data_IF_824957529703
#
_entry.id   IF_824957529703
#
_cell.length_a   1.000
_cell.length_b   1.000
_cell.length_c   1.000
_cell.angle_alpha   90.00
_cell.angle_beta   90.00
_cell.angle_gamma   90.00
#
_symmetry.space_group_name_H-M   'P 1'
#
loop_
_entity.id
_entity.type
_entity.pdbx_description
1 polymer ?
#
# COMPACT_ATOMS: atom_id res chain seq x y z
N UNK A 1 7.88 30.38 -3.93
CA UNK A 1 7.33 30.82 -5.09
C UNK A 1 7.07 29.88 -6.00
N UNK A 2 5.95 28.84 -6.33
CA UNK A 2 5.56 27.62 -7.51
C UNK A 2 6.21 28.40 -8.96
N UNK A 3 6.75 27.75 -9.70
CA UNK A 3 6.22 28.06 -11.17
C UNK A 3 4.75 28.39 -11.19
N UNK A 4 3.98 27.68 -11.05
CA UNK A 4 2.41 27.80 -11.16
C UNK A 4 2.04 29.13 -10.74
N UNK A 5 2.36 29.64 -9.32
CA UNK A 5 2.33 31.21 -9.33
C UNK A 5 2.57 32.53 -10.21
N UNK A 6 3.80 31.56 -10.96
CA UNK A 6 4.14 32.55 -11.72
C UNK A 6 3.71 32.91 -13.17
N UNK A 7 2.75 31.93 -13.55
CA UNK A 7 1.95 31.03 -14.80
C UNK A 7 0.72 31.42 -14.24
N UNK A 8 0.30 31.57 -13.33
CA UNK A 8 -1.42 32.27 -12.89
C UNK A 8 -1.53 32.98 -13.67
N UNK A 9 -0.31 34.30 -13.77
CA UNK A 9 -0.75 35.61 -14.52
C UNK A 9 -1.10 35.22 -16.10
N UNK A 10 0.10 34.38 -16.65
CA UNK A 10 -0.25 34.21 -17.89
C UNK A 10 -1.37 33.08 -18.53
N UNK A 11 -1.49 32.47 -17.71
CA UNK A 11 -2.80 31.39 -18.08
C UNK A 11 -3.62 32.41 -17.65
N UNK A 12 -4.39 33.22 -16.56
CA UNK A 12 -5.56 33.94 -16.74
C UNK A 12 -5.89 34.84 -18.02
N UNK A 13 -4.64 35.31 -18.69
CA UNK A 13 -4.74 36.36 -19.90
C UNK A 13 -4.72 35.92 -20.69
N UNK A 14 -4.34 34.41 -21.48
CA UNK A 14 -4.75 33.32 -21.98
C UNK A 14 -6.42 32.86 -22.35
N UNK A 15 -6.93 32.84 -20.82
CA UNK A 15 -8.43 32.38 -20.30
C UNK A 15 -9.34 33.45 -20.97
N UNK A 16 -8.38 34.91 -20.85
CA UNK A 16 -9.45 35.99 -20.93
C UNK A 16 -9.35 36.34 -22.78
N UNK A 17 -8.30 36.27 -23.55
CA UNK A 17 -8.32 36.36 -24.76
C UNK A 17 -9.51 34.94 -25.32
N UNK A 18 -8.92 33.82 -24.96
CA UNK A 18 -9.90 32.84 -25.21
C UNK A 18 -11.74 32.93 -25.07
N UNK A 19 -11.75 33.48 -23.92
CA UNK A 19 -13.23 33.74 -23.73
C UNK A 19 -13.61 34.89 -24.21
N UNK A 20 -12.93 35.96 -24.77
CA UNK A 20 -13.86 37.15 -25.15
C UNK A 20 -13.61 36.49 -26.82
N UNK A 21 -13.06 35.50 -27.59
CA UNK A 21 -12.91 35.23 -28.84
C UNK A 21 -14.54 34.33 -28.69
N UNK A 22 -14.76 33.50 -27.75
CA UNK A 22 -15.91 32.95 -27.75
C UNK A 22 -16.77 33.23 -27.04
N UNK A 23 -16.55 34.53 -26.80
CA UNK A 23 -17.89 35.03 -26.66
C UNK A 23 -18.66 35.83 -27.51
N UNK A 24 -17.57 37.16 -28.62
CA UNK A 24 -17.50 37.44 -29.93
C UNK A 24 -18.79 36.23 -30.42
N UNK A 25 -17.67 35.06 -31.05
CA UNK A 25 -18.28 34.05 -31.61
C UNK A 25 -19.77 33.69 -31.41
N UNK A 26 -19.94 33.82 -30.11
CA UNK A 26 -21.94 32.94 -29.30
C UNK A 26 -22.16 34.26 -29.58
N UNK A 27 -22.12 35.48 -29.46
CA UNK A 27 -22.76 36.51 -30.03
C UNK A 27 -23.45 36.78 -31.20
N UNK A 28 -23.06 36.24 -32.04
CA UNK A 28 -23.00 35.97 -33.70
C UNK A 28 -24.54 34.82 -33.27
N UNK A 29 -23.88 33.65 -32.58
CA UNK A 29 -25.68 32.39 -32.25
C UNK A 29 -26.37 32.97 -31.51
N UNK A 30 -26.64 34.04 -31.01
CA UNK A 30 -27.55 34.79 -30.27
C UNK A 30 -27.14 34.82 -28.32
N UNK A 31 -25.99 34.48 -28.48
CA UNK A 31 -25.50 34.72 -26.65
C UNK A 31 -25.57 36.17 -25.93
N UNK A 32 -26.20 36.28 -25.24
CA UNK A 32 -26.48 35.64 -24.01
C UNK A 32 -28.22 34.77 -24.28
N UNK A 33 -28.85 35.34 -25.44
CA UNK A 33 -30.55 35.30 -25.18
C UNK A 33 -30.57 33.88 -25.85
N UNK A 34 -29.89 33.17 -26.42
CA UNK A 34 -29.92 32.23 -26.66
C UNK A 34 -28.53 31.05 -25.78
N UNK A 35 -29.10 30.88 -24.82
CA UNK A 35 -27.69 29.87 -24.10
C UNK A 35 -27.16 28.29 -24.85
N UNK A 36 -27.82 28.02 -26.04
CA UNK A 36 -28.25 27.29 -26.96
C UNK A 36 -28.33 25.93 -26.06
N UNK A 37 -27.60 24.21 -26.57
CA UNK A 37 -28.35 23.12 -25.87
C UNK A 37 -27.25 23.24 -24.66
N UNK A 38 -27.45 22.63 -23.56
CA UNK A 38 -27.11 23.07 -22.60
C UNK A 38 -25.59 21.95 -22.52
N UNK A 39 -24.37 22.05 -21.79
CA UNK A 39 -23.24 21.38 -22.19
C UNK A 39 -23.49 20.33 -21.49
N UNK A 40 -23.91 20.36 -20.12
CA UNK A 40 -24.07 19.16 -19.76
C UNK A 40 -25.64 17.93 -19.98
N UNK A 41 -24.95 17.31 -20.64
CA UNK A 41 -25.95 15.95 -21.01
C UNK A 41 -26.39 15.64 -19.49
N UNK A 42 -27.36 15.52 -19.08
CA UNK A 42 -28.03 14.75 -17.88
C UNK A 42 -27.89 13.27 -18.34
N UNK A 43 -26.21 13.32 -17.99
CA UNK A 43 -25.99 11.80 -17.86
C UNK A 43 -26.83 11.28 -16.45
N UNK A 44 -27.15 9.56 -16.26
CA UNK A 44 -27.44 9.19 -14.66
C UNK A 44 -27.12 9.75 -13.90
N UNK A 45 -27.24 10.26 -12.92
CA UNK A 45 -27.14 11.20 -11.72
C UNK A 45 -25.70 10.60 -11.17
N UNK A 46 -25.37 9.31 -10.92
CA UNK A 46 -24.92 8.85 -9.93
C UNK A 46 -22.79 8.99 -10.69
N UNK A 47 -23.27 8.64 -12.17
CA UNK A 47 -21.33 8.49 -13.04
C UNK A 47 -21.30 10.46 -12.36
N UNK A 48 -22.12 11.39 -12.52
CA UNK A 48 -21.71 12.98 -12.47
C UNK A 48 -21.31 13.08 -10.84
N UNK A 49 -22.45 12.51 -10.14
CA UNK A 49 -22.22 12.68 -8.56
C UNK A 49 -20.50 12.21 -8.18
N UNK A 50 -20.43 10.99 -8.39
CA UNK A 50 -19.43 10.56 -8.35
C UNK A 50 -17.72 11.33 -8.82
N UNK A 51 -17.93 11.71 -10.19
CA UNK A 51 -17.34 13.21 -10.43
C UNK A 51 -16.84 14.26 -9.59
N UNK A 52 -18.14 14.68 -9.38
CA UNK A 52 -18.39 15.44 -8.13
C UNK A 52 -17.48 15.26 -6.90
N UNK A 53 -17.49 13.90 -6.46
CA UNK A 53 -17.14 13.77 -5.42
C UNK A 53 -15.37 13.89 -5.55
N UNK A 54 -15.16 13.06 -6.88
CA UNK A 54 -14.00 13.24 -7.09
C UNK A 54 -12.90 14.70 -7.23
N UNK A 55 -13.70 15.08 -7.46
CA UNK A 55 -13.44 17.03 -7.95
C UNK A 55 -13.67 17.69 -6.55
N UNK A 56 -14.19 17.48 -5.70
CA UNK A 56 -14.64 17.80 -4.03
C UNK A 56 -13.14 17.53 -3.36
N UNK A 57 -12.56 16.16 -3.71
CA UNK A 57 -10.98 15.83 -2.84
C UNK A 57 -10.38 16.87 -2.70
N UNK A 58 -9.40 16.54 -1.45
CA UNK A 58 -8.58 17.17 -1.51
C UNK A 58 -6.88 16.50 -2.16
N UNK A 59 -6.36 17.69 -2.93
CA UNK A 59 -5.06 17.19 -3.57
C UNK A 59 -4.22 16.76 -2.09
N UNK A 60 -3.13 15.41 -2.17
CA UNK A 60 -2.21 15.32 -1.35
C UNK A 60 -0.98 16.03 -1.90
N UNK A 61 -0.43 17.01 -0.82
CA UNK A 61 0.65 17.78 -1.84
C UNK A 61 2.09 17.68 -1.61
N UNK A 62 2.73 17.51 -2.47
CA UNK A 62 3.74 16.44 -2.55
C UNK A 62 4.75 17.65 -3.26
N UNK A 63 6.49 17.99 -3.27
CA UNK A 63 7.43 18.70 -3.62
C UNK A 63 8.25 17.23 -4.58
N UNK A 64 8.21 17.92 -5.72
CA UNK A 64 9.64 17.09 -6.92
C UNK A 64 10.17 18.17 -7.71
N UNK A 65 11.97 18.15 -6.81
CA UNK A 65 12.14 17.34 -6.19
C UNK A 65 11.74 17.73 -4.53
N UNK A 66 11.78 16.60 -3.43
CA UNK A 66 11.57 17.50 -2.14
C UNK A 66 12.29 18.64 -1.40
N UNK A 67 11.18 18.99 -0.64
CA UNK A 67 11.79 19.87 0.32
C UNK A 67 13.34 19.71 1.10
N UNK A 68 14.38 20.23 0.56
CA UNK A 68 15.52 19.72 1.55
C UNK A 68 15.91 20.67 2.99
N UNK A 69 15.39 19.56 4.21
CA UNK A 69 15.52 19.74 5.31
C UNK A 69 16.31 18.80 6.01
N UNK A 70 17.90 19.36 6.26
CA UNK A 70 18.60 18.89 7.02
C UNK A 70 18.56 18.76 8.20
N UNK A 71 18.65 17.31 8.83
CA UNK A 71 18.05 16.47 10.59
C UNK A 71 19.92 16.38 10.93
N UNK A 72 20.46 16.36 9.98
CA UNK A 72 22.24 16.38 10.94
C UNK A 72 22.98 17.12 10.19
N UNK A 73 24.57 17.07 10.95
CA UNK A 73 25.22 17.74 10.75
C UNK A 73 26.06 17.17 9.12
N UNK A 74 26.02 16.06 8.82
CA UNK A 74 26.63 15.50 8.03
C UNK A 74 25.53 15.89 6.32
N UNK A 75 24.32 15.84 6.79
CA UNK A 75 23.52 16.56 5.64
C UNK A 75 23.49 17.85 5.52
N UNK A 76 24.09 18.73 6.38
CA UNK A 76 24.07 20.18 6.21
C UNK A 76 25.43 20.61 5.30
N UNK A 77 26.22 19.47 5.12
CA UNK A 77 27.79 19.31 4.67
C UNK A 77 27.27 18.73 3.31
N UNK A 78 26.84 17.66 2.84
CA UNK A 78 26.58 17.03 1.89
C UNK A 78 25.07 16.99 1.02
N UNK A 79 24.26 17.32 1.96
CA UNK A 79 23.02 17.83 1.18
C UNK A 79 21.78 16.90 2.19
N UNK A 80 20.66 16.70 2.86
CA UNK A 80 19.52 15.95 2.86
C UNK A 80 19.46 14.86 1.83
N UNK A 81 18.93 13.66 2.68
CA UNK A 81 18.57 12.18 1.60
C UNK A 81 17.17 13.06 1.40
N UNK A 82 16.79 12.31 0.28
CA UNK A 82 15.56 12.75 -0.05
C UNK A 82 14.46 11.36 0.50
N UNK A 83 13.65 12.26 1.21
CA UNK A 83 12.90 11.56 2.14
C UNK A 83 11.50 11.57 1.36
N UNK A 84 10.39 10.45 1.08
CA UNK A 84 9.44 10.40 0.70
C UNK A 84 8.62 10.90 1.60
N UNK A 85 7.48 11.61 1.18
CA UNK A 85 6.41 12.19 2.14
C UNK A 85 5.13 11.10 1.39
N UNK A 86 4.78 10.10 1.96
CA UNK A 86 3.88 9.22 1.99
C UNK A 86 2.36 9.49 2.94
N UNK A 87 1.37 9.30 2.47
CA UNK A 87 0.04 9.95 2.69
C UNK A 87 0.15 8.80 4.06
N UNK A 88 -0.11 8.83 5.92
CA UNK A 88 -0.22 8.54 6.72
C UNK A 88 -1.42 7.70 6.85
N UNK A 89 -1.20 6.32 7.28
CA UNK A 89 -2.20 5.35 7.90
C UNK A 89 -2.32 5.32 9.50
N UNK A 90 -3.77 5.67 9.68
CA UNK A 90 -4.05 5.53 10.88
C UNK A 90 -5.11 4.50 11.56
N UNK A 91 -4.10 3.35 12.41
CA UNK A 91 -4.26 2.37 12.63
C UNK A 91 -5.47 2.68 14.43
N UNK A 92 -6.37 1.95 14.25
CA UNK A 92 -7.08 1.79 15.52
C UNK A 92 -8.09 0.40 15.80
N UNK A 93 -8.04 0.33 17.03
CA UNK A 93 -8.95 -0.75 17.31
C UNK A 93 -9.92 -0.85 18.19
N UNK A 94 -10.95 -0.92 17.56
CA UNK A 94 -12.57 -1.34 18.50
C UNK A 94 -13.09 -2.43 18.41
N UNK A 95 -13.64 -3.03 19.65
CA UNK A 95 -14.06 -3.81 19.81
C UNK A 95 -15.41 -4.15 19.03
N UNK A 96 -15.76 -3.90 18.66
CA UNK A 96 -16.83 -3.80 17.50
C UNK A 96 -16.63 -4.10 16.14
N UNK A 97 -15.26 -3.61 15.76
CA UNK A 97 -14.76 -3.72 14.39
C UNK A 97 -14.02 -4.52 14.09
N UNK A 98 -12.93 -5.04 15.19
CA UNK A 98 -11.60 -5.36 15.36
C UNK A 98 -10.39 -4.73 15.32
N UNK A 99 -9.02 -5.32 15.34
CA UNK A 99 -8.00 -4.98 15.41
C UNK A 99 -6.94 -4.54 14.52
N UNK A 100 -7.18 -4.62 13.06
CA UNK A 100 -6.71 -4.53 12.31
C UNK A 100 -7.29 -3.52 11.25
N UNK A 101 -8.21 -2.81 12.10
CA UNK A 101 -8.51 -1.63 11.42
C UNK A 101 -7.68 -0.58 11.09
N UNK A 102 -7.75 0.14 9.94
CA UNK A 102 -7.10 1.33 9.61
C UNK A 102 -7.68 2.11 9.06
N UNK A 103 -8.23 3.33 9.17
CA UNK A 103 -8.06 4.75 7.58
C UNK A 103 -7.21 5.56 7.08
N UNK A 104 -7.50 5.79 6.48
CA UNK A 104 -6.77 6.54 5.42
C UNK A 104 -7.75 8.22 4.73
N UNK A 105 -6.87 9.25 5.14
CA UNK A 105 -7.44 9.91 4.35
C UNK A 105 -7.68 10.52 2.93
N UNK A 106 -8.80 10.56 2.52
CA UNK A 106 -8.87 10.77 0.87
C UNK A 106 -8.75 11.38 -0.35
N UNK A 107 -7.28 11.59 -0.71
CA UNK A 107 -6.87 12.57 -1.74
C UNK A 107 -7.16 11.92 -3.16
N UNK A 108 -7.19 13.16 -3.91
CA UNK A 108 -7.49 13.11 -5.28
C UNK A 108 -6.47 12.09 -6.14
N UNK A 109 -5.16 12.02 -5.36
CA UNK A 109 -4.27 11.59 -6.11
C UNK A 109 -3.20 10.46 -5.40
N UNK A 110 -4.46 9.69 -4.78
CA UNK A 110 -3.73 8.06 -3.82
C UNK A 110 -3.89 7.63 -5.24
N UNK A 111 -2.75 6.90 -5.22
CA UNK A 111 -2.48 5.61 -5.91
C UNK A 111 -2.64 4.06 -5.19
N UNK A 112 -3.65 3.44 -5.13
CA UNK A 112 -3.09 1.72 -4.27
C UNK A 112 -2.01 1.14 -5.70
N UNK A 113 -1.54 -0.15 -5.14
CA UNK A 113 -1.54 -1.35 -5.80
C UNK A 113 -2.86 -1.76 -6.58
N UNK A 114 -2.50 -2.92 -7.73
CA UNK A 114 -3.79 -3.58 -8.01
C UNK A 114 -4.24 -4.84 -7.32
N UNK A 115 -5.51 -4.63 -7.25
CA UNK A 115 -5.88 -6.18 -6.26
C UNK A 115 -4.96 -7.43 -6.43
N UNK A 116 -4.86 -7.76 -7.85
CA UNK A 116 -4.06 -8.88 -8.50
C UNK A 116 -2.75 -8.81 -7.67
N UNK A 117 -2.14 -7.42 -7.64
CA UNK A 117 -0.35 -7.74 -6.99
C UNK A 117 -0.43 -7.56 -5.70
N UNK A 118 -1.18 -6.91 -5.16
CA UNK A 118 -1.76 -6.83 -3.40
C UNK A 118 -2.12 -8.28 -3.04
N UNK A 119 -2.68 -9.07 -3.23
CA UNK A 119 -2.78 -10.63 -2.63
C UNK A 119 -1.51 -11.25 -3.41
N UNK A 120 -1.04 -11.06 -4.64
CA UNK A 120 0.08 -11.93 -4.81
C UNK A 120 1.31 -11.89 -4.10
N UNK A 121 0.91 -10.19 -2.97
CA UNK A 121 2.24 -9.97 -2.39
C UNK A 121 2.15 -10.92 -0.92
N UNK A 122 0.70 -10.84 -0.93
CA UNK A 122 0.41 -11.05 0.78
C UNK A 122 0.71 -12.69 0.78
N UNK A 123 0.07 -13.45 -0.25
CA UNK A 123 -0.57 -14.54 -0.39
C UNK A 123 0.93 -15.73 -0.66
N UNK A 124 1.83 -15.07 -1.77
CA UNK A 124 3.03 -15.41 -1.91
C UNK A 124 4.13 -15.08 -1.76
N UNK A 125 4.16 -14.12 -0.82
CA UNK A 125 5.46 -13.41 -0.64
C UNK A 125 5.12 -13.47 1.37
N UNK A 126 4.58 -13.69 1.34
CA UNK A 126 3.74 -13.91 2.94
C UNK A 126 3.90 -12.91 4.10
N UNK A 127 3.94 -11.19 2.83
CA UNK A 127 3.66 -9.88 3.84
C UNK A 127 2.41 -9.97 3.89
N UNK A 128 1.75 -9.86 5.07
CA UNK A 128 0.65 -9.55 5.45
C UNK A 128 0.07 -8.35 6.21
N UNK A 129 0.92 -8.15 7.31
CA UNK A 129 0.62 -7.58 8.21
C UNK A 129 1.56 -6.22 8.40
N UNK A 130 3.11 -6.43 8.24
CA UNK A 130 4.62 -5.41 7.76
C UNK A 130 4.46 -5.25 6.57
N UNK A 131 4.17 -4.09 6.63
CA UNK A 131 4.27 -3.51 5.29
C UNK A 131 5.89 -2.77 5.83
N UNK A 132 6.64 -2.41 6.50
CA UNK A 132 7.73 -2.16 6.32
C UNK A 132 8.87 -2.31 5.05
N UNK A 133 9.00 -3.48 4.98
CA UNK A 133 9.83 -4.49 3.79
C UNK A 133 9.23 -3.51 2.37
N UNK A 134 7.51 -3.26 1.97
CA UNK A 134 7.55 -2.81 0.89
C UNK A 134 7.88 -0.83 1.19
N UNK A 135 7.52 -0.40 1.80
CA UNK A 135 7.88 0.65 2.32
C UNK A 135 9.20 1.09 1.70
N UNK A 136 10.08 0.20 2.40
CA UNK A 136 12.05 0.55 2.11
C UNK A 136 12.24 0.13 0.69
N UNK A 137 10.85 -0.80 -0.08
CA UNK A 137 11.44 -0.69 -1.46
C UNK A 137 11.06 0.17 -2.15
N UNK A 138 9.82 0.78 -1.87
CA UNK A 138 9.31 2.14 -2.29
C UNK A 138 10.39 3.33 -2.18
N UNK A 139 10.90 3.88 -0.80
CA UNK A 139 12.06 4.68 -0.21
C UNK A 139 13.11 4.52 -1.39
N UNK A 140 13.96 3.23 -1.94
CA UNK A 140 14.87 3.11 -2.21
C UNK A 140 14.87 3.31 -3.92
N UNK A 141 13.69 3.16 -4.10
CA UNK A 141 12.86 3.04 -6.00
C UNK A 141 13.39 4.42 -5.73
N UNK A 142 12.23 5.20 -4.94
CA UNK A 142 12.51 7.30 -5.13
C UNK A 142 13.82 7.58 -4.68
N UNK A 143 14.69 6.92 -4.00
CA UNK A 143 15.97 7.28 -3.81
C UNK A 143 16.46 7.20 -4.92
N UNK A 144 16.93 6.20 -5.30
CA UNK A 144 17.06 6.09 -7.11
C UNK A 144 16.80 6.21 -8.34
N UNK A 145 15.38 6.95 -8.12
CA UNK A 145 14.86 7.66 -9.69
C UNK A 145 15.59 9.07 -9.14
N UNK A 146 15.46 9.87 -8.24
CA UNK A 146 16.45 10.94 -7.29
C UNK A 146 17.65 11.14 -7.72
N UNK A 147 18.28 9.78 -7.74
CA UNK A 147 19.77 9.95 -8.16
C UNK A 147 19.92 9.92 -9.61
N UNK A 148 18.93 9.51 -10.37
CA UNK A 148 18.83 8.93 -12.13
C UNK A 148 18.56 10.44 -12.40
N UNK A 149 17.78 11.06 -11.71
CA UNK A 149 17.07 12.62 -12.14
C UNK A 149 18.13 13.39 -12.19
N UNK A 150 18.96 13.57 -11.28
CA UNK A 150 20.36 14.39 -11.06
C UNK A 150 21.38 13.93 -11.69
N UNK A 151 21.63 12.28 -12.41
CA UNK A 151 22.64 12.39 -13.42
C UNK A 151 21.83 12.79 -14.59
N UNK A 152 20.52 12.73 -15.54
CA UNK A 152 19.93 13.41 -16.56
C UNK A 152 20.32 14.47 -16.38
N UNK A 153 19.83 15.33 -15.73
CA UNK A 153 20.11 16.70 -15.14
C UNK A 153 21.59 17.12 -15.80
N UNK A 154 22.97 16.31 -15.09
CA UNK A 154 24.22 16.91 -15.12
C UNK A 154 24.47 16.32 -16.45
N UNK A 155 24.76 15.13 -16.94
CA UNK A 155 24.29 14.96 -18.57
C UNK A 155 23.67 16.26 -19.82
N UNK A 156 22.35 17.05 -19.26
CA UNK A 156 21.95 17.94 -19.80
C UNK A 156 23.02 19.07 -19.90
N UNK A 157 23.32 19.20 -18.61
CA UNK A 157 24.14 20.58 -18.62
C UNK A 157 25.62 20.32 -19.24
N UNK A 158 26.37 19.50 -19.13
CA UNK A 158 27.18 18.86 -19.68
C UNK A 158 26.89 19.11 -21.50
N UNK A 159 25.91 18.64 -21.99
CA UNK A 159 25.64 18.72 -23.55
C UNK A 159 25.99 20.47 -24.10
N UNK A 160 25.38 21.32 -22.83
CA UNK A 160 25.32 22.20 -23.50
C UNK A 160 26.68 23.29 -23.67
N UNK A 161 28.51 22.39 -22.55
CA UNK A 161 29.13 23.02 -22.58
C UNK A 161 30.01 22.28 -23.86
N UNK A 162 29.74 22.91 -24.83
CA UNK A 162 30.82 22.78 -26.38
C UNK A 162 32.36 22.01 -25.92
N UNK A 163 33.11 23.14 -24.81
CA UNK A 163 34.52 22.55 -24.45
C UNK A 163 34.83 21.52 -23.82
N UNK A 164 33.50 20.76 -23.51
CA UNK A 164 33.49 19.13 -22.87
C UNK A 164 33.42 18.15 -23.95
N UNK A 165 34.11 17.43 -24.43
CA UNK A 165 33.73 16.09 -24.93
C UNK A 165 33.18 15.45 -23.83
N UNK A 166 31.81 15.06 -24.32
CA UNK A 166 30.98 14.14 -23.65
C UNK A 166 31.32 12.34 -23.67
N UNK A 167 32.52 12.68 -24.89
CA UNK A 167 32.96 10.66 -25.36
C UNK A 167 34.64 10.64 -24.81
N UNK A 168 34.73 11.63 -23.56
CA UNK A 168 36.41 11.48 -22.90
C UNK A 168 35.83 10.88 -21.71
N UNK A 169 36.90 10.03 -21.03
CA UNK A 169 36.79 9.77 -19.57
C UNK A 169 37.04 10.97 -18.69
N UNK A 170 35.80 10.99 -17.32
CA UNK A 170 34.68 10.31 -17.26
C UNK A 170 33.65 10.46 -17.82
N UNK A 171 33.33 11.26 -18.79
CA UNK A 171 32.09 11.66 -19.03
C UNK A 171 31.33 10.77 -19.88
N UNK A 172 32.23 9.73 -20.64
CA UNK A 172 31.51 8.91 -21.82
C UNK A 172 30.47 7.77 -20.86
N UNK A 173 30.96 7.68 -19.54
CA UNK A 173 29.99 6.29 -18.80
C UNK A 173 28.46 7.20 -18.46
N UNK A 174 28.68 8.73 -18.05
CA UNK A 174 27.74 9.51 -17.76
C UNK A 174 26.48 9.70 -19.22
N UNK A 175 27.55 10.11 -20.17
CA UNK A 175 26.97 9.60 -21.92
C UNK A 175 25.95 8.54 -21.82
N UNK A 176 26.90 7.14 -21.47
CA UNK A 176 26.11 5.62 -22.15
C UNK A 176 25.23 5.48 -20.74
N UNK A 177 25.09 6.26 -19.55
CA UNK A 177 23.87 6.19 -18.80
C UNK A 177 22.39 6.77 -18.74
N UNK A 178 22.55 8.15 -20.10
CA UNK A 178 21.41 8.45 -20.02
C UNK A 178 20.98 8.68 -21.51
N UNK A 179 22.36 8.48 -22.80
CA UNK A 179 22.17 8.71 -23.68
C UNK A 179 20.92 7.38 -24.22
N UNK A 180 20.42 6.56 -24.06
CA UNK A 180 19.62 5.23 -24.34
C UNK A 180 18.30 6.08 -24.32
N UNK A 181 17.76 6.98 -23.56
CA UNK A 181 16.69 7.75 -22.86
C UNK A 181 16.14 8.39 -24.38
N UNK A 182 17.33 8.95 -25.21
CA UNK A 182 17.06 9.77 -26.39
C UNK A 182 16.98 9.13 -27.36
N UNK A 183 17.92 7.90 -27.70
CA UNK A 183 17.41 6.65 -28.78
C UNK A 183 16.09 6.16 -28.73
N UNK A 184 15.72 5.94 -27.74
CA UNK A 184 13.53 5.59 -27.40
C UNK A 184 12.89 6.36 -27.67
N UNK A 185 13.43 7.95 -27.17
CA UNK A 185 12.46 8.97 -27.37
C UNK A 185 12.91 9.42 -28.70
N UNK A 186 13.71 9.29 -29.66
CA UNK A 186 14.23 10.47 -30.76
C UNK A 186 13.06 10.47 -32.10
N UNK A 187 12.05 9.05 -32.00
CA UNK A 187 10.71 9.19 -32.99
C UNK A 187 9.78 9.66 -32.36
N UNK A 188 9.49 9.76 -30.85
CA UNK A 188 8.64 10.28 -30.42
C UNK A 188 8.41 11.86 -30.09
N UNK A 189 9.06 12.14 -29.79
CA UNK A 189 9.48 13.96 -29.39
C UNK A 189 9.93 15.06 -30.19
N UNK A 190 9.44 15.91 -30.57
CA UNK A 190 10.27 16.68 -32.14
C UNK A 190 10.67 17.68 -31.22
N UNK A 191 11.75 17.74 -32.00
CA UNK A 191 12.75 19.12 -31.74
C UNK A 191 12.31 20.47 -32.21
N UNK A 192 12.31 21.47 -30.73
CA UNK A 192 11.36 22.67 -31.20
C UNK A 192 12.73 23.57 -31.40
N UNK A 193 12.63 24.65 -32.56
CA UNK A 193 13.43 25.63 -32.37
C UNK A 193 14.76 24.70 -32.53
N UNK A 194 15.17 23.83 -32.97
CA UNK A 194 16.57 23.12 -32.82
C UNK A 194 17.01 22.18 -31.45
N UNK A 195 16.58 22.72 -30.68
CA UNK A 195 16.77 22.50 -29.42
C UNK A 195 16.08 21.32 -29.25
N UNK A 196 17.00 19.86 -28.56
CA UNK A 196 16.45 18.61 -27.93
C UNK A 196 15.63 18.71 -26.93
N UNK A 197 14.60 18.29 -26.71
CA UNK A 197 13.61 18.67 -25.67
C UNK A 197 13.66 17.62 -24.85
N UNK A 198 14.64 16.58 -25.45
CA UNK A 198 14.01 14.94 -25.08
C UNK A 198 14.16 14.74 -23.69
N UNK A 199 15.37 15.45 -23.36
CA UNK A 199 15.75 15.03 -21.45
C UNK A 199 15.10 15.60 -20.71
N UNK A 200 14.43 16.53 -21.45
CA UNK A 200 13.68 17.74 -20.65
C UNK A 200 12.47 17.02 -20.42
N UNK A 201 11.63 16.37 -21.05
CA UNK A 201 10.41 15.57 -20.95
C UNK A 201 10.60 14.27 -20.57
N UNK A 202 11.75 13.47 -21.21
CA UNK A 202 11.96 12.24 -20.17
C UNK A 202 12.14 12.28 -18.65
N UNK A 203 12.76 13.70 -18.08
CA UNK A 203 12.95 14.13 -16.72
C UNK A 203 11.67 14.83 -16.04
N UNK A 204 10.34 15.21 -16.95
CA UNK A 204 9.17 15.24 -16.69
C UNK A 204 8.17 14.11 -16.35
N UNK A 205 8.60 12.51 -17.43
CA UNK A 205 8.18 11.33 -16.97
C UNK A 205 8.56 10.78 -15.41
N UNK A 206 10.02 10.69 -15.23
CA UNK A 206 10.48 10.61 -14.18
C UNK A 206 10.03 11.27 -13.01
N UNK A 207 9.98 12.44 -12.97
CA UNK A 207 9.13 13.22 -11.97
C UNK A 207 7.66 12.62 -11.88
N UNK A 208 6.86 12.11 -12.80
CA UNK A 208 5.57 11.91 -12.59
C UNK A 208 6.06 10.42 -11.94
N UNK A 209 6.37 9.71 -12.49
CA UNK A 209 6.84 8.76 -11.60
C UNK A 209 7.00 8.20 -10.16
N UNK A 210 7.77 9.23 -9.49
CA UNK A 210 8.20 9.46 -8.73
C UNK A 210 7.31 10.16 -7.64
N UNK A 211 6.86 10.95 -8.05
CA UNK A 211 4.98 11.48 -7.65
C UNK A 211 4.67 10.20 -7.25
N UNK A 212 3.94 9.20 -8.50
CA UNK A 212 3.52 8.53 -7.93
C UNK A 212 4.10 7.60 -6.97
N UNK A 213 5.00 7.71 -6.69
CA UNK A 213 5.53 7.10 -5.63
C UNK A 213 5.59 7.79 -3.81
N UNK A 214 5.38 8.73 -4.29
CA UNK A 214 4.42 9.40 -2.62
C UNK A 214 2.85 9.32 -2.54
N UNK A 215 2.51 8.99 -3.68
CA UNK A 215 1.17 9.04 -3.69
C UNK A 215 0.95 7.49 -3.20
N UNK A 216 1.89 6.47 -3.49
CA UNK A 216 1.44 4.99 -3.15
C UNK A 216 1.32 4.79 -2.00
N UNK A 217 0.00 3.98 -1.83
CA UNK A 217 -0.21 3.71 -0.14
C UNK A 217 -0.75 2.27 -0.28
N UNK A 218 -0.30 1.25 1.00
CA UNK A 218 -0.25 0.34 0.78
C UNK A 218 -1.32 0.15 1.78
N UNK A 219 -2.28 -1.08 1.45
CA UNK A 219 -3.86 -1.22 2.08
C UNK A 219 -3.48 -2.89 3.33
N UNK A 220 -2.21 -3.27 3.00
CA UNK A 220 -2.40 -4.41 3.50
C UNK A 220 -2.61 -4.78 5.32
N UNK A 221 -3.36 -5.84 5.78
CA UNK A 221 -3.86 -6.79 4.94
C UNK A 221 -5.28 -6.86 4.19
N UNK A 222 -5.30 -5.75 3.87
CA UNK A 222 -6.85 -5.92 2.92
C UNK A 222 -6.67 -5.59 1.42
N UNK A 223 -7.21 -6.15 0.59
CA UNK A 223 -7.03 -5.70 -1.17
C UNK A 223 -7.60 -3.86 -0.84
N UNK A 224 -7.16 -3.04 -1.90
CA UNK A 224 -7.61 -1.54 -2.44
C UNK A 224 -9.11 -1.68 -2.53
N UNK A 225 -9.75 -2.29 -3.04
CA UNK A 225 -10.84 -2.50 -3.62
C UNK A 225 -12.08 -2.75 -2.40
N UNK A 226 -11.63 -3.07 -1.01
CA UNK A 226 -12.10 -3.30 0.25
C UNK A 226 -12.33 -1.93 0.81
N UNK A 227 -12.19 -1.05 0.36
CA UNK A 227 -11.99 0.30 1.08
C UNK A 227 -13.43 1.22 1.11
N UNK A 228 -14.21 1.09 2.13
CA UNK A 228 -15.43 1.91 2.26
C UNK A 228 -14.72 3.51 2.30
N UNK A 229 -15.46 4.51 1.79
CA UNK A 229 -15.98 5.79 1.39
C UNK A 229 -16.92 6.38 2.36
N UNK A 230 -16.32 7.14 3.75
CA UNK A 230 -16.82 7.78 5.23
C UNK A 230 -16.47 9.16 5.45
N UNK A 231 -17.27 9.80 6.04
CA UNK A 231 -17.02 11.27 6.38
C UNK A 231 -16.75 10.99 7.97
N UNK A 232 -15.27 11.36 8.45
CA UNK A 232 -14.96 11.41 9.85
C UNK A 232 -14.64 12.70 10.27
N UNK A 233 -14.49 12.54 11.52
CA UNK A 233 -14.74 14.29 11.92
C UNK A 233 -13.10 13.82 12.81
N UNK A 234 -11.72 14.66 11.90
CA UNK A 234 -10.69 14.30 11.82
C UNK A 234 -10.37 15.88 12.63
N UNK A 235 -9.67 16.39 13.56
CA UNK A 235 -9.32 18.09 14.20
C UNK A 235 -10.28 18.76 13.91
N UNK A 236 -11.71 18.14 14.29
CA UNK A 236 -12.78 19.78 14.17
C UNK A 236 -13.14 19.95 12.53
N UNK A 237 -12.98 18.63 11.98
CA UNK A 237 -13.11 19.14 10.56
C UNK A 237 -13.76 17.62 10.36
N UNK A 238 -14.60 17.74 9.32
CA UNK A 238 -15.14 16.98 8.54
C UNK A 238 -14.69 16.82 7.24
N UNK A 239 -14.04 15.34 7.28
CA UNK A 239 -12.60 14.76 6.19
C UNK A 239 -13.69 13.83 5.54
N UNK A 240 -13.23 13.74 4.14
CA UNK A 240 -14.01 12.47 3.59
C UNK A 240 -12.42 11.29 3.72
N UNK A 241 -12.66 10.31 4.42
CA UNK A 241 -11.59 9.26 4.30
C UNK A 241 -12.03 7.34 3.61
N UNK A 242 -10.97 6.80 3.32
CA UNK A 242 -10.85 5.65 3.21
C UNK A 242 -10.92 4.77 4.25
N UNK A 243 -11.73 3.90 5.09
CA UNK A 243 -11.92 2.49 5.98
C UNK A 243 -11.98 1.61 5.50
N UNK A 244 -10.66 0.96 5.90
CA UNK A 244 -10.53 -0.47 5.86
C UNK A 244 -10.98 -1.30 6.91
N UNK A 245 -12.23 -1.96 7.59
CA UNK A 245 -12.41 -2.57 8.22
C UNK A 245 -12.57 -3.80 8.62
N UNK A 246 -13.30 -5.08 10.11
CA UNK A 246 -13.51 -6.21 9.39
C UNK A 246 -12.11 -7.06 8.80
N UNK A 247 -12.58 -8.57 8.58
CA UNK A 247 -11.94 -9.43 8.10
C UNK A 247 -11.61 -9.14 6.73
N UNK A 248 -10.23 -9.40 6.18
CA UNK A 248 -9.56 -9.35 5.11
C UNK A 248 -10.50 -10.12 4.29
N UNK A 249 -10.86 -9.72 3.26
CA UNK A 249 -11.30 -10.71 1.93
C UNK A 249 -10.61 -12.07 1.57
N UNK A 250 -9.65 -11.89 1.93
CA UNK A 250 -8.51 -12.52 1.37
C UNK A 250 -8.39 -13.76 2.52
N UNK A 251 -8.87 -13.05 3.95
CA UNK A 251 -8.56 -14.35 4.89
C UNK A 251 -10.01 -15.73 4.70
N UNK A 252 -10.60 -14.88 3.88
CA UNK A 252 -11.57 -16.04 3.54
C UNK A 252 -11.67 -17.27 2.25
N UNK A 253 -10.56 -16.36 1.46
CA UNK A 253 -10.44 -17.39 -0.12
C UNK A 253 -8.99 -17.92 0.59
N UNK A 254 -7.97 -17.59 1.08
CA UNK A 254 -6.75 -18.35 1.78
C UNK A 254 -6.71 -18.61 2.91
N UNK A 255 -6.01 -19.75 3.57
CA UNK A 255 -5.80 -19.75 4.85
C UNK A 255 -4.65 -18.84 5.61
N UNK A 256 -5.55 -18.64 6.82
CA UNK A 256 -4.14 -17.04 7.14
C UNK A 256 -3.05 -17.83 7.60
N UNK A 257 -1.91 -17.16 7.69
CA UNK A 257 -0.26 -17.05 7.45
C UNK A 257 -0.57 -17.76 8.66
N UNK A 258 0.37 -18.89 8.71
CA UNK A 258 0.59 -19.75 10.46
C UNK A 258 1.09 -18.74 11.00
N UNK A 259 2.26 -17.96 10.62
CA UNK A 259 3.06 -16.89 11.62
C UNK A 259 1.99 -15.96 12.66
N UNK A 260 1.30 -15.53 11.75
CA UNK A 260 -0.02 -14.85 12.28
C UNK A 260 -0.66 -15.50 13.24
N UNK A 261 -0.97 -16.88 13.18
CA UNK A 261 -2.13 -17.42 13.59
C UNK A 261 -1.20 -17.42 15.24
N UNK A 262 0.78 -18.06 15.03
CA UNK A 262 1.22 -17.96 16.26
C UNK A 262 1.93 -16.68 16.79
N UNK A 263 1.38 -15.67 16.24
CA UNK A 263 1.37 -14.31 16.67
C UNK A 263 0.44 -14.26 18.10
N UNK A 264 -0.76 -14.72 17.17
CA UNK A 264 -2.25 -14.37 18.24
C UNK A 264 -2.17 -15.52 19.25
N UNK A 265 -1.65 -16.78 18.89
CA UNK A 265 -1.57 -17.44 19.95
C UNK A 265 -0.64 -17.27 21.34
N UNK A 266 0.42 -17.00 20.60
CA UNK A 266 1.46 -16.61 21.49
C UNK A 266 1.53 -15.41 22.43
N UNK A 267 1.39 -14.07 21.50
CA UNK A 267 2.16 -12.74 21.73
C UNK A 267 0.48 -12.21 22.19
N UNK A 268 -0.28 -12.28 21.69
CA UNK A 268 -1.85 -11.39 21.22
C UNK A 268 -3.22 -12.60 21.69
N UNK A 269 -3.13 -13.07 23.05
CA UNK A 269 -4.59 -13.91 22.75
C UNK A 269 -5.86 -13.36 22.73
N UNK A 270 -5.72 -11.84 23.27
CA UNK A 270 -7.23 -10.78 22.97
C UNK A 270 -8.08 -11.24 21.47
N UNK A 271 -6.52 -11.25 20.61
CA UNK A 271 -7.15 -11.25 18.99
C UNK A 271 -7.74 -12.12 18.62
N UNK A 272 -6.90 -13.03 19.26
CA UNK A 272 -7.75 -14.69 18.78
C UNK A 272 -8.56 -15.55 19.67
N UNK A 273 -9.04 -14.56 20.91
CA UNK A 273 -10.78 -14.96 21.55
C UNK A 273 -11.08 -13.94 20.93
N UNK A 274 -11.09 -12.99 20.16
CA UNK A 274 -12.09 -12.12 19.23
C UNK A 274 -12.64 -12.73 18.18
N UNK A 275 -11.34 -13.08 17.30
CA UNK A 275 -11.41 -13.83 15.93
C UNK A 275 -12.26 -14.95 16.19
N UNK A 276 -12.14 -15.96 17.18
CA UNK A 276 -12.63 -16.81 17.58
C UNK A 276 -14.32 -16.35 18.09
N UNK A 277 -14.81 -15.87 18.82
CA UNK A 277 -15.99 -14.83 18.78
C UNK A 277 -16.93 -14.53 17.88
N UNK A 278 -16.30 -13.40 17.32
CA UNK A 278 -16.76 -12.97 16.23
C UNK A 278 -17.19 -13.31 15.04
N UNK A 279 -16.02 -14.05 14.35
CA UNK A 279 -16.25 -15.02 13.22
C UNK A 279 -16.44 -16.42 13.51
N UNK A 280 -16.96 -17.39 14.51
CA UNK A 280 -17.27 -18.31 15.14
C UNK A 280 -18.11 -19.36 14.11
N UNK A 281 -18.79 -18.44 13.33
CA UNK A 281 -20.05 -18.87 11.96
C UNK A 281 -18.82 -19.60 11.13
N UNK A 282 -18.00 -18.78 10.88
CA UNK A 282 -16.88 -18.89 9.53
C UNK A 282 -16.10 -20.02 10.02
N UNK A 283 -15.92 -20.95 8.94
CA UNK A 283 -15.48 -22.50 9.24
C UNK A 283 -13.53 -22.28 9.20
N UNK A 284 -13.48 -20.78 9.24
CA UNK A 284 -11.57 -20.14 9.28
C UNK A 284 -11.14 -20.85 10.39
N UNK A 285 -10.17 -21.23 9.70
CA UNK A 285 -8.66 -22.29 11.10
C UNK A 285 -7.72 -20.96 11.99
N UNK A 286 -8.42 -20.55 12.58
CA UNK A 286 -7.67 -19.52 13.68
C UNK A 286 -6.01 -19.87 14.28
N UNK A 287 -6.44 -21.47 14.95
CA UNK A 287 -5.02 -22.13 15.76
C UNK A 287 -4.22 -22.29 14.61
N UNK A 288 -2.66 -22.17 15.71
CA UNK A 288 -1.56 -22.35 14.65
C UNK A 288 -1.41 -23.98 14.57
N UNK A 289 -1.09 -24.06 13.38
CA UNK A 289 -0.72 -25.41 12.95
C UNK A 289 0.25 -26.51 14.15
N UNK A 290 0.88 -26.20 14.13
CA UNK A 290 1.54 -26.62 15.93
C UNK A 290 0.72 -27.11 16.76
N UNK A 291 -0.07 -26.06 17.47
CA UNK A 291 -1.20 -27.07 18.39
C UNK A 291 -2.03 -27.98 17.71
N UNK A 292 -3.08 -27.63 16.15
CA UNK A 292 -3.68 -28.62 15.53
C UNK A 292 -2.79 -29.87 15.62
N UNK A 293 -1.47 -29.85 15.17
CA UNK A 293 -0.85 -31.26 15.27
C UNK A 293 -0.73 -31.97 16.47
N UNK A 294 -0.90 -30.55 17.67
CA UNK A 294 -0.59 -31.71 19.06
C UNK A 294 -2.25 -32.17 19.16
N UNK A 295 -3.07 -31.53 19.09
CA UNK A 295 -4.49 -32.21 19.06
C UNK A 295 -4.89 -33.41 18.34
N UNK A 296 -4.31 -32.89 17.52
CA UNK A 296 -4.97 -34.14 16.72
C UNK A 296 -3.59 -35.66 16.97
N UNK A 297 -2.85 -35.39 17.62
CA UNK A 297 -1.63 -36.40 18.12
C UNK A 297 -2.19 -37.23 19.55
N UNK A 298 -2.89 -36.00 20.03
CA UNK A 298 -3.57 -36.48 21.88
C UNK A 298 -5.67 -37.25 21.50
N UNK A 299 -5.51 -36.85 20.47
CA UNK A 299 -7.05 -37.35 20.35
C UNK A 299 -6.75 -38.71 19.42
N UNK A 300 -5.51 -38.48 18.71
CA UNK A 300 -5.63 -40.20 17.70
C UNK A 300 -4.98 -41.32 19.29
N UNK A 301 -4.04 -40.90 20.40
CA UNK A 301 -3.75 -41.30 21.57
C UNK A 301 -4.98 -41.74 22.34
N UNK A 302 -5.98 -41.05 22.31
CA UNK A 302 -7.25 -41.49 23.12
C UNK A 302 -7.95 -41.85 22.68
N UNK A 303 -7.96 -42.06 20.88
CA UNK A 303 -8.98 -43.08 20.69
C UNK A 303 -8.47 -44.41 20.60
N UNK A 304 -6.91 -44.40 20.47
CA UNK A 304 -6.53 -46.08 21.07
C UNK A 304 -6.37 -46.37 22.20
N UNK A 305 -6.59 -45.19 22.83
CA UNK A 305 -7.09 -45.85 24.45
C UNK A 305 -8.17 -46.55 24.77
N UNK A 306 -9.07 -45.79 24.23
CA UNK A 306 -10.23 -46.07 24.00
C UNK A 306 -10.42 -47.64 23.29
N UNK A 307 -9.82 -47.85 22.40
CA UNK A 307 -10.21 -48.79 21.41
C UNK A 307 -8.98 -50.64 22.76
N UNK A 308 -8.13 -49.90 23.29
CA UNK A 308 -7.43 -50.79 24.22
C UNK A 308 -8.50 -51.46 25.29
N UNK A 309 -8.93 -50.08 25.81
CA UNK A 309 -10.33 -50.25 26.69
C UNK A 309 -11.28 -51.12 26.88
N UNK A 310 -11.70 -50.95 25.05
CA UNK A 310 -12.88 -51.75 24.42
C UNK A 310 -12.16 -53.15 24.37
N UNK A 311 -11.25 -53.44 24.21
CA UNK A 311 -10.63 -55.10 23.80
C UNK A 311 -9.86 -55.42 24.92
N UNK A 312 -9.64 -54.53 26.14
CA UNK A 312 -9.80 -55.36 27.76
C UNK A 312 -11.07 -56.19 27.66
N UNK A 313 -11.12 -57.33 27.67
CA UNK A 313 -12.26 -57.88 27.72
C UNK A 313 -12.83 -58.37 29.07
N UNK A 314 -14.24 -58.02 29.37
CA UNK A 314 -14.49 -58.31 30.85
C UNK A 314 -14.52 -59.80 31.20
N UNK A 315 -13.38 -60.52 30.87
CA UNK A 315 -13.05 -61.91 31.60
C UNK A 315 -11.60 -61.15 32.54
N UNK A 316 -11.41 -60.40 32.53
CA UNK A 316 -10.21 -59.55 33.23
C UNK A 316 -10.68 -58.67 34.13
N UNK A 317 -11.58 -58.00 34.01
CA UNK A 317 -12.65 -57.35 35.31
C UNK A 317 -13.32 -58.97 36.44
N UNK A 318 -13.51 -59.77 35.75
CA UNK A 318 -13.90 -60.76 36.37
C UNK A 318 -12.83 -62.29 36.79
N UNK A 319 -11.95 -62.19 36.86
CA UNK A 319 -10.93 -62.59 37.74
C UNK A 319 -10.48 -61.90 38.46
N UNK A 320 -10.80 -61.17 39.60
CA UNK A 320 -10.08 -61.03 40.98
C UNK A 320 -8.86 -61.45 41.16
N UNK A 321 -7.67 -61.50 41.23
CA UNK A 321 -7.14 -61.76 42.32
C UNK A 321 -6.05 -60.07 42.22
N UNK A 322 -6.29 -59.35 43.39
CA UNK A 322 -5.58 -58.04 43.89
C UNK A 322 -4.38 -58.30 44.06
N UNK A 323 -3.54 -57.86 43.13
CA UNK A 323 -2.35 -57.15 43.35
C UNK A 323 -1.81 -55.89 42.78
N UNK A 324 -1.87 -55.16 43.76
CA UNK A 324 -1.05 -53.80 43.72
C UNK A 324 -1.32 -52.54 42.23
N UNK A 325 -2.51 -52.20 42.37
CA UNK A 325 -3.18 -51.12 41.98
C UNK A 325 -2.54 -49.89 42.67
N UNK A 326 -1.75 -49.97 43.60
CA UNK A 326 -1.32 -49.17 44.37
C UNK A 326 -0.12 -48.74 43.87
N UNK A 327 0.73 -49.87 43.47
CA UNK A 327 2.21 -49.88 42.94
C UNK A 327 2.11 -48.85 41.46
N UNK A 328 1.10 -48.93 40.44
CA UNK A 328 0.98 -48.74 39.24
C UNK A 328 1.11 -47.27 39.16
N UNK A 329 -0.29 -46.88 40.05
CA UNK A 329 0.18 -45.47 40.30
C UNK A 329 1.03 -44.62 41.37
N UNK A 330 1.52 -44.96 41.88
CA UNK A 330 2.80 -44.32 42.35
C UNK A 330 3.98 -44.11 41.44
N UNK A 331 4.34 -45.31 40.40
CA UNK A 331 5.44 -45.23 38.89
C UNK A 331 4.28 -44.31 38.31
N UNK A 332 3.44 -44.08 37.72
CA UNK A 332 2.69 -42.60 37.12
C UNK A 332 3.11 -41.64 37.74
N UNK A 333 2.45 -41.40 38.72
CA UNK A 333 2.68 -40.04 39.47
C UNK A 333 3.71 -39.60 39.75
N UNK A 334 5.04 -40.83 40.32
CA UNK A 334 6.59 -40.22 40.41
C UNK A 334 7.26 -40.03 38.83
N UNK A 335 6.82 -40.30 37.80
CA UNK A 335 6.76 -39.99 36.55
C UNK A 335 6.51 -38.84 35.59
N UNK A 336 5.37 -38.59 36.58
CA UNK A 336 4.71 -37.31 36.20
C UNK A 336 5.49 -35.69 36.65
N UNK A 337 6.14 -35.64 38.03
CA UNK A 337 7.11 -35.16 38.63
C UNK A 337 8.11 -34.62 38.61
N UNK A 338 8.83 -35.46 37.42
CA UNK A 338 10.18 -35.32 36.75
C UNK A 338 10.09 -34.66 35.66
N UNK A 339 9.38 -33.94 35.44
CA UNK A 339 8.81 -33.46 33.30
C UNK A 339 8.69 -31.63 33.93
N UNK A 340 8.26 -31.11 35.15
CA UNK A 340 8.30 -30.14 34.90
C UNK A 340 9.55 -29.21 35.65
#
# INVERSE_FOLDING_TARGET
MSLDEKFIPIRNAFYQIVESIFEKTAGFFGYPKNPGMPTIYEMPNQVYARSQFFDSLPKHKTYWPPIQRPETWFEMIFGPAPKVDAVPRYIYESKEEGFYNFYIENYKNIYFLPDWLSEFIQVRLNICLDISLLETVREVLFIGLMIYSQMVILRIAISWLIYINPYTFPWCYLAAAVDWTEDVLQGIVPAILGVNITGSVFLGVLGVIADSLNHLVFTMPFLPSEAEETKLLINQEMKDVLIFHYLPILWYRHPIPNDIREFWYDQRPDILDYMQTAYKDLNIQFLPDSVIKQLSQKADLVSQVSNISNDFSTEILANGNLFDSNELFNYLNNGFDTFF
#
